data_IF_408649623026
#
_entry.id   IF_408649623026
#
_cell.length_a   1.000
_cell.length_b   1.000
_cell.length_c   1.000
_cell.angle_alpha   90.00
_cell.angle_beta   90.00
_cell.angle_gamma   90.00
#
_symmetry.space_group_name_H-M   'P 1'
#
loop_
_entity.id
_entity.type
_entity.pdbx_description
1 polymer ?
#
# COMPACT_ATOMS: atom_id res chain seq x y z
N UNK A 1 -16.22 8.52 4.95
CA UNK A 1 -14.83 7.75 4.65
C UNK A 1 -13.80 8.29 4.08
N UNK A 2 -12.66 7.92 4.15
CA UNK A 2 -10.97 8.38 3.54
C UNK A 2 -10.88 6.95 2.29
N UNK A 3 -10.51 7.68 1.15
CA UNK A 3 -10.19 7.00 0.30
C UNK A 3 -8.63 6.85 -0.42
N UNK A 4 -7.95 5.53 -0.67
CA UNK A 4 -6.93 6.29 -1.05
C UNK A 4 -6.37 5.63 -2.37
N UNK A 5 -5.80 6.26 -3.64
CA UNK A 5 -5.44 5.16 -4.74
C UNK A 5 -4.31 4.86 -4.54
N UNK A 6 -3.64 3.99 -5.62
CA UNK A 6 -1.91 3.89 -5.52
C UNK A 6 -1.41 3.33 -6.62
N UNK A 7 -0.47 3.28 -7.06
CA UNK A 7 0.38 2.81 -8.67
C UNK A 7 -0.22 1.19 -8.34
N UNK A 8 0.70 0.58 -7.07
CA UNK A 8 0.30 -0.86 -6.41
C UNK A 8 -0.55 -1.26 -5.20
N UNK A 9 -0.91 -1.10 -4.63
CA UNK A 9 -1.05 -2.40 -3.08
C UNK A 9 -1.23 -3.52 -2.88
N UNK A 10 0.06 -3.60 -2.10
CA UNK A 10 0.36 -4.92 -1.25
C UNK A 10 -0.44 -5.70 -0.22
N UNK A 11 -1.11 -6.65 -0.57
CA UNK A 11 -2.04 -7.76 -0.07
C UNK A 11 -1.20 -8.44 1.01
N UNK A 12 -0.38 -8.74 0.61
CA UNK A 12 0.19 -9.85 1.37
C UNK A 12 0.42 -10.96 0.72
N UNK A 13 -0.31 -11.32 -0.10
CA UNK A 13 0.11 -12.30 -1.29
C UNK A 13 0.67 -11.57 -2.89
N UNK A 14 -0.15 -10.96 -2.79
CA UNK A 14 -0.20 -10.43 -4.30
C UNK A 14 -0.01 -8.56 -4.37
N UNK A 15 0.93 -8.12 -5.58
CA UNK A 15 0.69 -6.32 -6.03
C UNK A 15 -0.46 -6.44 -7.11
N UNK A 16 -1.18 -5.82 -6.42
CA UNK A 16 -2.64 -4.74 -7.12
C UNK A 16 -2.24 -3.96 -7.88
N UNK A 17 -2.51 -3.85 -9.20
CA UNK A 17 -2.68 -2.40 -9.68
C UNK A 17 -3.63 -1.75 -9.73
N UNK A 18 -3.44 -0.25 -9.77
CA UNK A 18 -4.32 0.46 -9.82
C UNK A 18 -5.68 0.41 -8.47
N UNK A 19 -5.25 -0.04 -7.65
CA UNK A 19 -6.20 -0.40 -6.18
C UNK A 19 -6.32 0.85 -5.83
N UNK A 20 -7.65 0.56 -5.09
CA UNK A 20 -8.11 2.16 -4.11
C UNK A 20 -8.50 0.92 -2.83
N UNK A 21 -8.16 1.37 -1.33
CA UNK A 21 -8.43 1.27 -0.24
C UNK A 21 -8.99 2.25 0.07
N UNK A 22 -10.41 1.65 1.00
CA UNK A 22 -11.51 2.52 1.55
C UNK A 22 -11.54 2.55 3.02
N UNK A 23 -11.54 3.61 3.85
CA UNK A 23 -11.47 3.67 5.53
C UNK A 23 -12.49 4.15 6.27
N UNK A 24 -13.62 3.40 6.55
CA UNK A 24 -14.02 4.34 7.61
C UNK A 24 -13.57 5.31 8.62
N UNK A 25 -14.02 6.23 8.85
CA UNK A 25 -13.83 7.47 9.65
C UNK A 25 -13.23 7.31 10.88
N UNK A 26 -12.92 6.08 11.55
CA UNK A 26 -12.39 5.43 13.04
C UNK A 26 -11.21 4.63 12.18
N UNK A 27 -10.95 4.89 11.16
CA UNK A 27 -9.69 4.34 10.31
C UNK A 27 -9.49 2.62 9.76
N UNK A 28 -10.39 2.31 10.07
CA UNK A 28 -10.97 0.77 9.87
C UNK A 28 -10.87 0.51 8.41
N UNK A 29 -10.39 -0.19 7.97
CA UNK A 29 -10.32 -0.92 6.60
C UNK A 29 -11.38 -1.53 6.25
N UNK A 30 -12.37 -1.27 4.64
CA UNK A 30 -14.04 -1.33 4.70
C UNK A 30 -14.10 -1.66 3.09
N UNK A 31 -13.08 -1.61 2.95
CA UNK A 31 -13.12 -1.98 1.44
C UNK A 31 -11.67 -1.93 0.34
N UNK A 32 -11.31 -3.14 -0.33
CA UNK A 32 -10.49 -3.09 -1.25
C UNK A 32 -10.94 -3.27 -2.55
N UNK A 33 -10.66 -2.32 -3.32
CA UNK A 33 -11.05 -2.18 -4.85
C UNK A 33 -10.04 -2.03 -5.85
N UNK A 34 -9.73 -3.35 -7.27
CA UNK A 34 -9.03 -2.41 -8.11
C UNK A 34 -9.94 -2.21 -8.75
N UNK A 35 -9.10 -2.17 -10.49
CA UNK A 35 -9.56 -1.38 -11.33
C UNK A 35 -11.31 -2.06 -12.09
N UNK A 36 -11.16 -3.07 -11.58
CA UNK A 36 -12.83 -3.99 -11.75
C UNK A 36 -13.95 -3.32 -11.19
N UNK A 37 -13.66 -2.67 -10.15
CA UNK A 37 -14.17 -2.35 -8.91
C UNK A 37 -15.14 -0.99 -9.20
N UNK A 38 -14.61 -0.34 -10.43
CA UNK A 38 -15.51 1.01 -10.56
C UNK A 38 -14.30 1.90 -9.65
N UNK A 39 -13.01 2.30 -10.68
CA UNK A 39 -12.65 3.57 -10.18
C UNK A 39 -13.37 4.71 -10.12
N UNK A 40 -15.05 4.51 -10.11
CA UNK A 40 -16.06 5.80 -10.02
C UNK A 40 -15.48 6.66 -9.24
N UNK A 41 -15.14 8.08 -9.45
CA UNK A 41 -14.77 8.65 -8.50
C UNK A 41 -15.47 8.54 -7.08
N UNK A 42 -14.97 8.76 -6.40
CA UNK A 42 -15.29 8.62 -4.94
C UNK A 42 -14.64 9.98 -4.51
N UNK A 43 -15.63 10.70 -3.53
CA UNK A 43 -15.57 12.04 -3.36
C UNK A 43 -13.99 11.96 -2.78
N UNK A 44 -13.16 12.89 -2.85
CA UNK A 44 -11.86 13.17 -2.03
C UNK A 44 -10.93 11.94 -1.93
N UNK A 45 -10.89 10.91 -3.23
CA UNK A 45 -9.84 9.82 -3.64
C UNK A 45 -8.57 11.00 -3.76
N UNK A 46 -7.48 9.95 -2.27
CA UNK A 46 -6.23 10.52 -2.60
C UNK A 46 -4.94 9.86 -3.68
N UNK A 47 -5.04 10.21 -4.66
CA UNK A 47 -3.92 9.19 -5.21
C UNK A 47 -2.33 9.31 -4.55
N UNK A 48 -1.54 8.34 -4.54
CA UNK A 48 -0.59 8.03 -3.61
C UNK A 48 0.60 7.25 -4.59
N UNK A 49 1.30 8.33 -4.72
CA UNK A 49 2.58 7.71 -5.99
C UNK A 49 3.43 6.43 -5.10
N UNK A 50 2.93 4.96 -5.64
CA UNK A 50 4.17 4.19 -5.39
C UNK A 50 3.47 3.12 -4.51
N UNK A 51 3.58 2.26 -3.40
CA UNK A 51 2.97 1.10 -3.19
C UNK A 51 2.36 1.31 -2.05
N UNK A 52 1.19 0.92 -1.66
CA UNK A 52 0.43 0.77 -0.05
C UNK A 52 0.59 -0.67 0.41
N UNK A 53 1.45 -0.77 1.69
CA UNK A 53 1.41 -1.76 2.31
C UNK A 53 0.81 -2.42 3.56
N UNK A 54 0.63 -3.44 4.15
CA UNK A 54 0.38 -2.83 5.49
C UNK A 54 1.11 -3.04 6.48
N UNK A 55 0.66 -2.39 7.61
CA UNK A 55 2.08 -1.80 8.51
C UNK A 55 2.87 -2.47 9.04
N UNK A 56 3.51 -2.19 8.88
CA UNK A 56 5.13 -2.53 9.31
C UNK A 56 5.94 -1.69 9.89
N UNK A 57 6.76 -2.21 10.56
CA UNK A 57 8.29 -1.43 11.04
C UNK A 57 9.34 -0.84 10.13
N UNK A 58 8.83 0.54 9.86
CA UNK A 58 9.55 1.47 8.46
C UNK A 58 10.76 1.40 8.86
N UNK A 59 11.41 1.02 10.24
CA UNK A 59 13.19 1.26 10.25
C UNK A 59 13.45 -0.30 10.01
N UNK A 60 12.64 -1.37 9.35
CA UNK A 60 13.26 -2.56 9.26
C UNK A 60 13.38 -2.52 7.44
N UNK A 61 13.48 -1.63 6.92
CA UNK A 61 13.53 -1.42 5.55
C UNK A 61 15.31 -1.61 5.36
N UNK A 62 15.16 -2.40 4.05
CA UNK A 62 16.81 -2.59 3.69
C UNK A 62 16.97 -2.11 2.14
N UNK A 63 17.90 -1.66 1.64
CA UNK A 63 18.01 -1.44 0.01
C UNK A 63 18.32 -2.59 -0.29
N UNK A 64 18.96 -3.27 0.44
CA UNK A 64 19.73 -4.40 0.19
C UNK A 64 19.10 -5.84 -0.42
N UNK A 65 17.86 -5.61 -0.17
CA UNK A 65 16.78 -7.22 -0.88
C UNK A 65 16.34 -6.78 -1.66
N UNK A 66 15.73 -7.88 -2.76
CA UNK A 66 14.87 -7.50 -3.10
C UNK A 66 13.31 -7.00 -2.85
N UNK A 67 12.56 -5.60 -3.30
CA UNK A 67 11.34 -5.55 -2.88
C UNK A 67 9.91 -6.74 -2.21
N UNK A 68 10.01 -7.82 -3.05
CA UNK A 68 9.34 -8.42 -3.13
C UNK A 68 9.88 -9.83 -1.44
N UNK A 69 10.83 -10.12 -2.03
CA UNK A 69 11.51 -11.02 -0.60
C UNK A 69 11.34 -10.26 0.47
N UNK A 70 11.76 -9.06 0.40
CA UNK A 70 11.52 -8.53 1.24
C UNK A 70 9.87 -8.19 2.11
N UNK A 71 9.18 -7.59 1.44
CA UNK A 71 7.72 -7.92 1.56
C UNK A 71 6.88 -8.79 2.38
N UNK A 72 7.35 -9.72 1.27
CA UNK A 72 6.71 -11.41 1.79
C UNK A 72 7.66 -12.05 3.28
N UNK A 73 8.60 -11.22 3.40
CA UNK A 73 9.64 -11.79 4.90
C UNK A 73 8.93 -11.57 5.75
N UNK A 74 8.09 -10.10 5.62
CA UNK A 74 7.18 -9.54 6.87
C UNK A 74 5.92 -10.12 7.16
N UNK A 75 5.61 -11.39 6.80
CA UNK A 75 3.90 -11.87 6.46
C UNK A 75 3.01 -11.21 6.96
N UNK A 76 3.01 -9.43 5.85
CA UNK A 76 1.74 -8.60 6.59
C UNK A 76 0.46 -9.11 5.55
N UNK A 77 -0.85 -8.94 5.77
CA UNK A 77 -1.88 -9.21 5.40
C UNK A 77 -2.59 -8.33 5.66
N UNK A 78 -3.63 -7.74 5.08
CA UNK A 78 -4.66 -6.79 4.97
C UNK A 78 -5.91 -8.10 5.43
N UNK A 79 -6.51 -7.38 6.11
CA UNK A 79 -7.76 -8.33 6.57
C UNK A 79 -9.00 -7.12 7.20
N UNK A 80 -10.24 -8.18 8.02
CA UNK A 80 -11.15 -7.15 7.91
C UNK A 80 -10.60 -6.46 9.67
N UNK A 81 -9.58 -6.85 10.58
CA UNK A 81 -8.96 -6.25 11.53
C UNK A 81 -7.93 -5.13 11.19
N UNK A 82 -7.40 -4.29 9.92
CA UNK A 82 -6.66 -3.78 9.52
C UNK A 82 -7.35 -2.46 9.87
N UNK A 83 -6.60 -1.75 10.30
CA UNK A 83 -6.50 -0.14 10.77
C UNK A 83 -5.64 0.75 10.12
N UNK A 84 -5.76 2.12 10.07
CA UNK A 84 -5.32 3.25 9.78
C UNK A 84 -3.95 3.15 11.00
N UNK A 85 -3.02 3.21 11.18
CA UNK A 85 -2.27 3.97 9.50
C UNK A 85 -1.56 2.39 8.99
N UNK A 86 -1.56 2.71 7.33
CA UNK A 86 -1.03 1.45 6.63
C UNK A 86 0.57 2.17 6.03
N UNK A 87 1.15 1.87 5.66
CA UNK A 87 2.68 1.97 4.77
C UNK A 87 2.50 2.24 3.30
N UNK A 88 2.56 3.45 3.39
CA UNK A 88 3.86 3.65 1.79
C UNK A 88 5.06 3.64 1.37
N UNK A 89 5.35 3.02 0.24
CA UNK A 89 6.00 2.90 0.02
C UNK A 89 6.88 4.01 -1.51
N UNK A 90 7.46 5.11 -1.08
CA UNK A 90 7.88 6.06 -2.40
C UNK A 90 9.06 5.47 -2.70
N UNK A 91 9.73 6.07 -3.89
CA UNK A 91 10.90 6.09 -4.34
C UNK A 91 11.11 4.50 -4.88
N UNK A 92 10.08 3.77 -5.25
CA UNK A 92 10.71 2.19 -5.48
C UNK A 92 10.13 2.75 -7.59
N UNK A 93 11.20 1.64 -7.86
CA UNK A 93 11.13 1.62 -9.00
C UNK A 93 10.09 0.11 -9.66
N UNK A 94 8.98 0.85 -10.17
CA UNK A 94 7.96 -0.18 -9.95
C UNK A 94 8.01 -0.79 -11.79
N UNK A 95 8.66 -0.73 -12.25
CA UNK A 95 9.05 -1.93 -13.43
C UNK A 95 9.91 -2.73 -13.22
N UNK A 96 10.67 -2.63 -12.05
CA UNK A 96 11.78 -3.79 -11.76
C UNK A 96 10.77 -4.27 -10.39
N UNK A 97 10.37 -3.32 -9.59
CA UNK A 97 9.67 -3.78 -8.37
C UNK A 97 10.62 -3.67 -7.56
N UNK A 98 11.58 -3.18 -7.41
CA UNK A 98 13.24 -2.97 -6.84
C UNK A 98 13.36 -1.89 -6.23
N UNK A 99 13.90 -1.91 -5.12
CA UNK A 99 13.98 -0.34 -4.25
C UNK A 99 15.22 0.26 -4.74
N UNK A 100 15.44 1.62 -5.13
CA UNK A 100 16.15 2.55 -5.30
C UNK A 100 16.46 3.51 -4.20
N UNK A 101 18.12 3.60 -4.32
CA UNK A 101 18.80 5.14 -3.02
C UNK A 101 17.65 6.19 -2.70
N UNK A 102 16.41 6.38 -3.19
CA UNK A 102 15.03 7.51 -3.32
C UNK A 102 13.95 6.51 -1.91
N UNK A 103 13.97 5.44 -2.54
CA UNK A 103 13.35 4.31 -1.67
C UNK A 103 12.90 5.31 0.30
N UNK A 104 11.73 5.56 0.30
CA UNK A 104 11.00 5.75 1.88
C UNK A 104 10.09 4.93 2.17
N UNK A 105 9.53 4.83 3.41
CA UNK A 105 8.48 4.02 4.17
C UNK A 105 7.77 5.62 4.19
N UNK A 106 6.50 5.54 4.76
CA UNK A 106 5.60 6.33 5.21
C UNK A 106 4.76 6.04 6.08
N UNK A 107 4.15 6.68 6.97
CA UNK A 107 3.13 6.16 7.71
C UNK A 107 1.41 6.81 7.02
N UNK A 108 1.01 6.10 6.80
CA UNK A 108 -0.28 6.86 6.17
C UNK A 108 -1.22 6.77 7.23
N UNK A 109 -2.20 7.81 7.79
CA UNK A 109 -2.76 8.06 8.68
C UNK A 109 -4.34 8.67 8.05
#
# INVERSE_FOLDING_TARGET
MRHFAANYVFTGTDFIKNCCLSFSDDGRLVEIGGEKSGFEEKERMIFLNGIICPQFDIKRLHNNMHLRDFLFSLDLHFDENTCLPVVLLEGVDLQTMSFTNDTIAKEIY
#
